data_IF_588797897612
#
_entry.id   IF_588797897612
#
_cell.length_a   1.000
_cell.length_b   1.000
_cell.length_c   1.000
_cell.angle_alpha   90.00
_cell.angle_beta   90.00
_cell.angle_gamma   90.00
#
_symmetry.space_group_name_H-M   'P 1'
#
loop_
_entity.id
_entity.type
_entity.pdbx_description
1 polymer ?
#
# COMPACT_ATOMS: atom_id res chain seq x y z
N UNK A 1 9.93 8.86 -5.77
CA UNK A 1 8.96 8.57 -5.54
C UNK A 1 8.67 8.51 -7.46
N UNK A 2 7.69 10.28 -7.73
CA UNK A 2 7.16 10.21 -8.52
C UNK A 2 7.66 9.96 -9.64
N UNK A 3 9.28 10.47 -9.86
CA UNK A 3 10.11 10.00 -10.84
C UNK A 3 10.73 8.81 -11.50
N UNK A 4 10.70 8.22 -10.27
CA UNK A 4 10.72 6.64 -10.47
C UNK A 4 9.60 6.00 -10.93
N UNK A 5 9.10 5.99 -10.74
CA UNK A 5 7.47 5.83 -11.00
C UNK A 5 7.20 5.80 -12.32
N UNK A 6 7.91 6.86 -12.75
CA UNK A 6 7.68 7.45 -14.44
C UNK A 6 8.98 6.80 -15.30
N UNK A 7 10.10 6.78 -14.38
CA UNK A 7 10.71 6.56 -15.21
C UNK A 7 10.77 4.91 -15.19
N UNK A 8 10.51 3.81 -14.53
CA UNK A 8 10.16 2.35 -14.56
C UNK A 8 8.99 1.94 -15.83
N UNK A 9 7.81 2.81 -15.27
CA UNK A 9 7.35 2.82 -16.03
C UNK A 9 7.01 3.03 -17.89
N UNK A 10 8.15 3.84 -18.25
CA UNK A 10 8.54 3.65 -19.29
C UNK A 10 9.49 2.49 -19.56
N UNK A 11 10.52 2.28 -19.30
CA UNK A 11 11.02 1.35 -19.50
C UNK A 11 10.71 -0.40 -19.61
N UNK A 12 9.08 -0.40 -18.70
CA UNK A 12 8.38 -1.43 -18.92
C UNK A 12 7.08 -1.71 -20.02
N UNK A 13 6.71 -0.95 -20.77
CA UNK A 13 5.70 -0.98 -21.38
C UNK A 13 4.79 -1.28 -20.40
N UNK A 14 4.53 -0.64 -19.35
CA UNK A 14 3.57 -1.21 -18.14
C UNK A 14 2.30 -0.60 -18.37
N UNK A 15 1.22 -1.11 -18.69
CA UNK A 15 -0.55 -0.60 -18.22
C UNK A 15 -0.69 -0.48 -16.86
N UNK A 16 -1.00 1.05 -16.70
CA UNK A 16 -1.49 0.82 -15.46
C UNK A 16 -3.02 0.89 -15.55
N UNK A 17 -3.57 -0.14 -14.58
CA UNK A 17 -4.57 -0.39 -14.48
C UNK A 17 -5.53 -0.34 -13.37
N UNK A 18 -7.05 0.70 -13.35
CA UNK A 18 -7.70 0.16 -12.19
C UNK A 18 -8.88 -0.63 -12.50
N UNK A 19 -8.55 -1.51 -11.66
CA UNK A 19 -9.87 -2.89 -11.82
C UNK A 19 -10.84 -2.44 -10.26
N UNK A 20 -12.38 -2.31 -10.70
CA UNK A 20 -12.89 -2.92 -9.78
C UNK A 20 -14.61 -1.97 -9.59
N UNK A 21 -14.72 -1.33 -8.53
CA UNK A 21 -15.89 -0.13 -8.72
C UNK A 21 -15.80 1.10 -8.17
N UNK A 22 -16.42 2.20 -9.49
CA UNK A 22 -16.51 3.34 -9.07
C UNK A 22 -17.23 4.01 -7.35
N UNK A 23 -16.36 3.75 -6.62
CA UNK A 23 -16.77 4.35 -5.37
C UNK A 23 -15.87 4.86 -4.46
N UNK A 24 -16.31 6.24 -3.93
CA UNK A 24 -15.14 6.95 -2.44
C UNK A 24 -14.04 6.63 -2.10
N UNK A 25 -14.73 4.87 -1.50
CA UNK A 25 -13.44 4.30 -0.93
C UNK A 25 -12.84 3.20 -1.79
N UNK A 26 -12.86 3.23 -3.17
CA UNK A 26 -11.70 2.51 -4.04
C UNK A 26 -11.12 3.59 -4.62
N UNK A 27 -10.84 4.85 -4.30
CA UNK A 27 -10.31 6.20 -4.74
C UNK A 27 -9.49 5.90 -6.00
N UNK A 28 -10.68 6.01 -7.05
CA UNK A 28 -10.18 6.22 -8.53
C UNK A 28 -9.96 7.53 -9.01
N UNK A 29 -10.23 8.53 -7.92
CA UNK A 29 -9.96 10.40 -8.44
C UNK A 29 -8.29 9.83 -8.04
N UNK A 30 -7.95 9.44 -7.37
CA UNK A 30 -6.50 9.54 -6.18
C UNK A 30 -5.68 8.32 -7.41
N UNK A 31 -6.29 7.78 -7.81
CA UNK A 31 -5.25 7.05 -9.21
C UNK A 31 -5.63 7.76 -10.35
N UNK A 32 -6.27 8.63 -10.70
CA UNK A 32 -6.28 9.05 -11.64
C UNK A 32 -5.51 10.54 -11.52
N UNK A 33 -5.31 10.70 -10.21
CA UNK A 33 -4.06 12.35 -9.79
C UNK A 33 -2.72 11.03 -10.06
N UNK A 34 -2.46 10.34 -9.33
CA UNK A 34 -1.14 9.82 -9.41
C UNK A 34 -0.92 9.46 -11.02
N UNK A 35 -2.04 9.06 -11.84
CA UNK A 35 -1.43 8.82 -13.48
C UNK A 35 -0.83 9.54 -13.85
N UNK A 36 -1.52 10.90 -13.92
CA UNK A 36 -1.81 11.91 -14.34
C UNK A 36 0.39 12.95 -13.83
N UNK A 37 0.11 13.33 -12.57
CA UNK A 37 1.68 13.57 -12.14
C UNK A 37 2.88 12.35 -12.15
N UNK A 38 2.39 11.61 -12.78
CA UNK A 38 3.38 10.34 -13.00
C UNK A 38 3.43 10.32 -14.40
N UNK A 39 3.03 11.27 -15.37
CA UNK A 39 2.64 11.45 -17.01
C UNK A 39 2.45 9.52 -18.09
N UNK A 40 1.85 9.20 -16.97
CA UNK A 40 1.58 7.39 -17.65
C UNK A 40 -0.06 7.65 -17.65
N UNK A 41 -0.40 6.54 -18.67
CA UNK A 41 -1.87 6.10 -19.26
C UNK A 41 -2.07 5.30 -18.11
N UNK A 42 -3.61 5.70 -17.59
CA UNK A 42 -4.05 4.62 -16.61
C UNK A 42 -5.47 4.52 -17.74
N UNK A 43 -5.40 2.56 -17.42
CA UNK A 43 -6.50 2.11 -18.15
C UNK A 43 -7.58 1.74 -16.52
N UNK A 44 -9.34 2.13 -17.42
CA UNK A 44 -10.00 2.02 -16.06
C UNK A 44 -10.88 0.79 -16.55
N UNK A 45 -11.20 -0.35 -15.60
CA UNK A 45 -12.21 -0.94 -16.09
C UNK A 45 -12.92 -0.89 -14.90
N UNK A 46 -14.14 -0.45 -14.65
CA UNK A 46 -14.60 -0.35 -13.64
C UNK A 46 -16.70 -0.32 -13.63
N UNK A 47 -16.98 -1.25 -12.54
CA UNK A 47 -18.72 -1.11 -12.24
C UNK A 47 -18.52 0.33 -11.87
N UNK A 48 -20.22 0.67 -11.99
CA UNK A 48 -21.11 1.54 -11.70
C UNK A 48 -22.17 1.20 -10.51
N UNK A 49 -22.24 1.11 -9.41
CA UNK A 49 -23.41 0.75 -8.52
C UNK A 49 -24.17 1.80 -8.31
N UNK A 50 -25.75 1.99 -8.37
CA UNK A 50 -26.11 2.72 -8.09
C UNK A 50 -26.21 3.52 -6.97
N UNK A 51 -25.55 3.14 -6.33
CA UNK A 51 -25.51 3.85 -4.92
C UNK A 51 -24.38 4.88 -5.24
N UNK A 52 -23.63 4.95 -6.12
CA UNK A 52 -22.07 5.74 -6.29
C UNK A 52 -22.52 6.78 -7.51
N UNK A 53 -23.40 6.53 -8.12
CA UNK A 53 -23.85 7.31 -9.42
C UNK A 53 -23.61 9.09 -9.38
N UNK A 54 -23.94 9.40 -8.11
CA UNK A 54 -23.33 10.76 -7.93
C UNK A 54 -21.89 11.16 -7.38
N UNK A 55 -21.55 10.31 -6.69
CA UNK A 55 -19.70 10.64 -7.05
C UNK A 55 -19.01 9.91 -8.34
N UNK A 56 -19.28 9.30 -9.21
CA UNK A 56 -19.34 8.90 -10.47
C UNK A 56 -19.21 10.20 -11.39
N UNK A 57 -20.63 10.78 -11.50
CA UNK A 57 -20.68 12.05 -11.88
C UNK A 57 -20.23 13.02 -11.34
N UNK A 58 -20.08 13.49 -10.24
CA UNK A 58 -19.71 14.54 -9.65
C UNK A 58 -18.04 14.90 -9.37
N UNK A 59 -17.44 13.97 -8.85
CA UNK A 59 -16.01 13.41 -9.55
C UNK A 59 -15.25 12.74 -10.12
N UNK A 60 -15.55 11.83 -10.39
CA UNK A 60 -14.86 11.40 -11.81
C UNK A 60 -15.10 11.29 -13.31
N UNK A 61 -15.95 11.63 -13.68
CA UNK A 61 -16.58 11.85 -15.11
C UNK A 61 -15.85 13.64 -15.29
N UNK A 62 -15.78 14.35 -14.81
CA UNK A 62 -14.83 15.44 -14.79
C UNK A 62 -13.26 14.93 -15.40
N UNK A 63 -12.66 13.97 -14.49
CA UNK A 63 -11.40 13.76 -14.37
C UNK A 63 -10.88 12.94 -15.41
N UNK A 64 -11.96 12.20 -16.19
CA UNK A 64 -11.72 11.47 -17.46
C UNK A 64 -11.79 12.12 -18.38
N UNK A 65 -11.96 13.26 -18.97
CA UNK A 65 -11.56 14.04 -19.89
C UNK A 65 -10.03 13.80 -20.31
N UNK A 66 -9.16 13.70 -19.43
CA UNK A 66 -7.46 13.63 -19.46
C UNK A 66 -7.14 12.47 -20.62
N UNK A 67 -6.29 13.04 -21.57
CA UNK A 67 -5.95 11.90 -22.43
C UNK A 67 -5.06 10.79 -22.59
N UNK A 68 -4.38 11.00 -20.90
CA UNK A 68 -3.84 9.58 -20.34
C UNK A 68 -5.07 8.71 -19.85
N UNK A 69 -6.25 9.22 -19.74
CA UNK A 69 -7.55 8.09 -18.77
C UNK A 69 -8.07 7.49 -20.07
N UNK A 70 -8.08 6.09 -20.08
CA UNK A 70 -8.75 5.46 -20.89
C UNK A 70 -9.75 4.52 -20.38
N UNK A 71 -11.07 4.75 -20.04
CA UNK A 71 -12.47 4.09 -19.54
C UNK A 71 -12.96 2.81 -20.27
N UNK A 72 -12.62 1.71 -20.00
CA UNK A 72 -13.01 0.55 -20.67
C UNK A 72 -14.32 0.21 -20.29
N UNK A 73 -15.23 0.44 -19.40
CA UNK A 73 -16.41 0.24 -18.48
C UNK A 73 -16.27 -1.09 -17.77
N UNK A 74 -17.21 -1.52 -17.22
CA UNK A 74 -17.17 -2.57 -15.97
C UNK A 74 -18.56 -3.50 -16.81
N UNK A 75 -18.66 -4.74 -16.97
CA UNK A 75 -19.52 -5.40 -17.30
C UNK A 75 -20.89 -5.63 -16.80
N UNK A 76 -22.06 -5.24 -17.13
CA UNK A 76 -23.29 -5.20 -17.05
C UNK A 76 -23.57 -6.54 -16.28
N UNK A 77 -24.85 -6.18 -15.01
CA UNK A 77 -25.13 -6.90 -13.85
C UNK A 77 -26.12 -7.91 -14.77
N UNK A 78 -26.01 -9.58 -14.88
CA UNK A 78 -26.96 -10.40 -15.64
C UNK A 78 -27.84 -10.07 -14.60
N UNK A 79 -28.57 -10.01 -15.16
CA UNK A 79 -30.74 -10.55 -13.70
C UNK A 79 -30.30 -11.87 -13.56
N UNK A 80 -30.68 -12.28 -12.48
CA UNK A 80 -31.01 -13.66 -11.74
C UNK A 80 -29.52 -14.56 -11.90
N UNK A 81 -28.15 -13.95 -12.28
CA UNK A 81 -27.27 -14.45 -11.60
C UNK A 81 -26.61 -14.22 -10.27
N UNK A 82 -26.10 -14.74 -9.43
CA UNK A 82 -25.19 -14.53 -8.50
C UNK A 82 -23.93 -13.88 -9.06
N UNK A 83 -22.64 -12.55 -7.93
CA UNK A 83 -22.04 -11.90 -8.62
C UNK A 83 -20.98 -12.98 -9.00
N UNK A 84 -20.46 -12.94 -10.22
CA UNK A 84 -18.95 -13.79 -11.00
C UNK A 84 -18.48 -14.02 -9.54
N UNK A 85 -18.09 -15.64 -9.42
CA UNK A 85 -17.12 -15.88 -8.21
C UNK A 85 -15.77 -15.31 -8.99
N UNK A 86 -14.88 -14.49 -8.01
CA UNK A 86 -13.50 -14.07 -8.41
C UNK A 86 -12.30 -15.19 -7.65
N UNK A 87 -12.57 -16.68 -7.69
CA UNK A 87 -11.99 -16.95 -6.65
C UNK A 87 -10.55 -16.66 -6.03
N UNK A 88 -9.36 -16.00 -7.09
CA UNK A 88 -8.31 -16.12 -6.73
C UNK A 88 -7.87 -14.33 -6.55
N UNK A 89 -8.81 -13.42 -6.90
CA UNK A 89 -8.62 -12.28 -5.99
C UNK A 89 -9.19 -12.32 -4.78
N UNK A 90 -8.30 -11.78 -3.58
CA UNK A 90 -8.84 -11.61 -2.36
C UNK A 90 -8.13 -12.98 -1.42
N UNK A 91 -7.29 -13.45 -1.61
CA UNK A 91 -5.97 -14.36 -0.60
C UNK A 91 -4.87 -14.13 -0.59
N UNK A 92 -4.30 -12.71 0.66
CA UNK A 92 -5.20 -12.04 1.03
C UNK A 92 -5.55 -10.57 -0.29
N UNK A 93 -6.80 -9.59 -0.39
CA UNK A 93 -6.59 -8.54 -0.85
C UNK A 93 -5.32 -7.45 -0.61
N UNK A 94 -5.34 -7.02 -1.52
CA UNK A 94 -3.79 -5.74 -1.35
C UNK A 94 -4.36 -4.85 0.34
N UNK A 95 -5.87 -4.61 0.20
CA UNK A 95 -5.74 -3.65 1.67
C UNK A 95 -5.66 -4.57 2.95
N UNK A 96 -6.13 -5.89 2.59
CA UNK A 96 -6.46 -6.65 3.80
C UNK A 96 -4.66 -6.92 4.15
N UNK A 97 -3.80 -7.77 2.92
CA UNK A 97 -2.58 -7.94 3.02
C UNK A 97 -1.45 -6.55 3.82
N UNK A 98 -2.28 -5.13 3.75
CA UNK A 98 -1.42 -4.64 4.24
C UNK A 98 -2.01 -4.27 6.60
N UNK A 99 -2.73 -5.24 6.56
CA UNK A 99 -2.94 -5.11 7.69
C UNK A 99 -2.03 -5.75 8.92
N UNK A 100 -1.48 -6.66 8.63
CA UNK A 100 0.07 -7.25 9.61
C UNK A 100 0.71 -6.13 9.46
N UNK A 101 1.21 -5.47 8.43
CA UNK A 101 2.51 -4.19 8.45
C UNK A 101 1.81 -3.18 9.29
N UNK A 102 0.79 -2.58 9.22
CA UNK A 102 0.09 -2.05 10.00
C UNK A 102 -0.15 -1.97 11.45
N UNK A 103 0.02 -3.16 11.73
CA UNK A 103 -0.42 -3.41 13.38
C UNK A 103 0.90 -3.61 13.77
N UNK A 104 2.12 -4.05 13.21
CA UNK A 104 3.46 -4.21 13.63
C UNK A 104 3.79 -2.69 13.69
N UNK A 105 3.47 -1.76 12.45
CA UNK A 105 4.01 0.08 12.37
C UNK A 105 3.26 0.55 14.37
N UNK A 106 2.02 0.17 14.24
CA UNK A 106 1.45 0.81 15.36
C UNK A 106 1.52 0.09 16.31
N UNK A 107 2.75 -0.87 16.54
CA UNK A 107 2.61 -1.44 17.85
C UNK A 107 4.28 -1.35 18.15
N UNK A 108 5.31 -1.26 17.48
CA UNK A 108 6.33 -0.96 17.11
C UNK A 108 6.92 0.61 17.26
N UNK A 109 5.89 1.38 16.78
CA UNK A 109 6.27 2.98 16.29
C UNK A 109 7.11 3.19 15.53
N UNK A 110 6.97 2.04 14.64
CA UNK A 110 8.48 1.97 13.60
C UNK A 110 8.23 2.91 12.15
N UNK A 111 9.21 3.63 12.29
CA UNK A 111 9.43 4.74 10.79
C UNK A 111 10.65 4.53 10.33
N UNK A 112 10.67 4.99 9.14
CA UNK A 112 12.44 4.49 8.16
C UNK A 112 12.15 6.08 7.73
N UNK A 113 13.88 6.64 8.25
CA UNK A 113 14.22 7.85 7.88
C UNK A 113 15.42 7.06 6.34
N UNK A 114 14.92 7.00 5.75
CA UNK A 114 15.66 6.34 4.28
C UNK A 114 16.64 7.79 3.78
N UNK A 115 16.80 8.71 4.14
CA UNK A 115 17.85 9.80 3.62
C UNK A 115 19.13 9.64 5.39
N UNK A 116 18.73 9.51 6.10
CA UNK A 116 19.90 9.30 7.23
C UNK A 116 19.86 7.55 7.14
N UNK A 117 19.50 6.75 6.57
CA UNK A 117 19.25 5.33 6.73
C UNK A 117 19.17 4.87 8.01
N UNK A 118 18.20 5.26 8.17
CA UNK A 118 17.68 5.03 10.01
C UNK A 118 16.11 4.61 10.36
N UNK A 119 16.33 3.46 11.18
CA UNK A 119 15.32 2.92 11.86
C UNK A 119 14.67 3.64 12.93
N UNK A 120 13.54 4.38 13.42
CA UNK A 120 12.98 4.67 14.42
C UNK A 120 12.21 3.74 14.83
N UNK A 121 12.44 3.63 16.08
CA UNK A 121 10.91 3.21 16.74
C UNK A 121 10.54 3.78 18.23
N UNK A 122 9.35 4.02 17.59
CA UNK A 122 9.16 4.95 18.98
C UNK A 122 8.56 4.32 19.74
N UNK A 123 8.49 4.19 21.17
CA UNK A 123 7.93 3.73 22.04
C UNK A 123 7.24 1.64 21.74
N UNK A 124 8.20 1.12 21.72
CA UNK A 124 7.80 0.13 21.21
C UNK A 124 7.18 -0.78 21.89
N UNK A 125 5.67 -1.42 21.57
CA UNK A 125 5.46 -2.15 22.37
C UNK A 125 4.60 -3.41 21.41
N UNK A 126 4.78 -4.69 22.41
CA UNK A 126 4.15 -5.87 21.76
C UNK A 126 3.03 -6.21 22.43
N UNK A 127 1.75 -6.87 21.44
CA UNK A 127 0.43 -6.75 21.93
C UNK A 127 0.34 -8.01 22.95
N UNK A 128 -0.07 -7.91 24.11
CA UNK A 128 -0.01 -8.77 25.32
C UNK A 128 -0.03 -10.81 24.81
N UNK A 129 -0.39 -10.79 23.53
CA UNK A 129 -0.35 -12.27 23.06
C UNK A 129 0.56 -12.51 22.14
N UNK A 130 1.95 -11.53 22.30
CA UNK A 130 3.03 -12.01 21.86
C UNK A 130 3.98 -12.03 22.48
N UNK A 131 5.00 -12.46 23.22
CA UNK A 131 6.16 -12.34 24.05
C UNK A 131 7.58 -12.19 22.57
N UNK A 132 7.78 -12.26 21.95
CA UNK A 132 8.63 -11.64 20.96
C UNK A 132 8.31 -11.67 19.62
N UNK A 133 8.89 -10.93 18.92
CA UNK A 133 9.02 -10.78 17.51
C UNK A 133 10.22 -10.59 16.77
N UNK A 134 10.69 -11.17 15.33
CA UNK A 134 12.16 -10.77 14.47
C UNK A 134 11.44 -10.54 13.35
N UNK A 135 11.50 -9.34 12.87
CA UNK A 135 11.98 -8.70 11.68
C UNK A 135 13.31 -8.80 11.34
N UNK A 136 13.20 -9.59 10.21
CA UNK A 136 14.46 -9.64 9.15
C UNK A 136 14.58 -9.53 7.55
N UNK A 137 15.86 -9.02 6.95
CA UNK A 137 16.39 -8.40 5.88
C UNK A 137 15.54 -7.58 5.62
N UNK A 138 15.29 -6.66 6.90
CA UNK A 138 14.97 -5.20 7.02
C UNK A 138 15.58 -4.14 5.67
N UNK A 139 15.87 -3.87 4.89
CA UNK A 139 17.12 -2.81 3.60
C UNK A 139 16.42 -1.81 3.83
N UNK A 140 17.51 -0.71 3.94
CA UNK A 140 18.02 0.17 4.00
C UNK A 140 18.71 0.98 3.57
N UNK A 141 18.45 1.77 2.20
CA UNK A 141 19.47 2.06 1.18
C UNK A 141 20.43 0.42 1.20
N UNK A 142 21.81 0.61 0.96
CA UNK A 142 22.22 -0.46 0.86
C UNK A 142 22.59 -1.76 1.87
N UNK A 143 21.78 -1.28 3.41
CA UNK A 143 21.99 -2.00 4.75
C UNK A 143 20.99 -2.88 5.04
N UNK A 144 21.11 -3.66 5.24
CA UNK A 144 20.44 -4.74 5.55
C UNK A 144 20.68 -5.03 6.96
N UNK A 145 19.53 -5.06 8.02
CA UNK A 145 18.89 -4.95 9.44
C UNK A 145 17.95 -6.26 9.86
N UNK A 146 18.79 -7.15 10.65
CA UNK A 146 17.55 -8.45 11.86
C UNK A 146 17.65 -7.30 13.02
N UNK A 147 16.41 -7.68 13.12
CA UNK A 147 15.68 -7.43 14.70
C UNK A 147 15.28 -8.09 14.89
N UNK A 148 15.49 -7.61 16.86
CA UNK A 148 14.13 -9.41 17.71
C UNK A 148 13.91 -8.01 18.74
N UNK A 149 12.67 -8.45 18.84
CA UNK A 149 12.02 -7.57 20.01
C UNK A 149 11.42 -8.83 20.96
N UNK A 150 11.87 -8.38 22.44
CA UNK A 150 11.45 -9.34 23.19
C UNK A 150 10.66 -8.71 24.74
N UNK A 151 9.43 -9.38 24.69
CA UNK A 151 8.66 -8.14 25.90
C UNK A 151 9.52 -8.59 27.17
N UNK A 152 9.54 -7.38 27.92
CA UNK A 152 9.83 -7.65 29.27
C UNK A 152 9.19 -6.78 30.60
N UNK A 153 7.97 -7.01 31.33
CA UNK A 153 6.95 -6.33 32.20
C UNK A 153 6.23 -5.38 31.24
N UNK A 154 6.53 -4.39 31.42
CA UNK A 154 5.86 -3.12 30.89
C UNK A 154 6.55 -2.39 29.74
N UNK A 155 7.83 -2.62 29.38
CA UNK A 155 8.46 -2.26 28.17
C UNK A 155 9.00 -3.67 26.75
N UNK A 156 9.50 -3.26 26.06
CA UNK A 156 10.17 -4.34 24.98
C UNK A 156 11.39 -3.81 24.23
N UNK A 157 12.56 -5.21 25.03
CA UNK A 157 13.82 -5.15 24.93
C UNK A 157 14.05 -4.99 23.16
N UNK A 158 14.70 -4.30 22.76
CA UNK A 158 15.17 -4.03 21.05
C UNK A 158 16.69 -4.86 20.87
N UNK A 159 17.24 -5.69 20.16
CA UNK A 159 18.10 -6.29 19.90
C UNK A 159 18.61 -6.28 18.08
N UNK A 160 19.48 -5.62 18.05
CA UNK A 160 19.82 -5.47 16.77
C UNK A 160 20.99 -7.01 16.87
N UNK A 161 20.33 -8.04 15.77
CA UNK A 161 20.57 -9.43 15.56
C UNK A 161 21.88 -9.31 14.73
N UNK A 162 21.60 -8.64 13.69
CA UNK A 162 22.89 -8.26 12.17
C UNK A 162 22.50 -7.19 12.09
N UNK A 163 23.69 -6.63 11.64
CA UNK A 163 23.82 -5.35 10.78
C UNK A 163 25.04 -5.61 9.85
N UNK A 164 24.06 -5.07 8.14
CA UNK A 164 25.39 -5.50 7.08
C UNK A 164 24.93 -3.71 6.77
N UNK A 165 25.77 -3.44 6.66
CA UNK A 165 26.39 -1.90 6.00
C UNK A 165 25.90 -0.66 7.21
N UNK A 166 26.02 0.46 6.95
CA UNK A 166 26.20 1.77 8.03
C UNK A 166 24.81 1.92 8.57
N UNK A 167 23.63 1.43 8.53
CA UNK A 167 22.15 1.98 8.95
C UNK A 167 21.94 1.73 10.35
N UNK A 168 21.85 2.73 10.72
CA UNK A 168 21.69 3.17 12.33
C UNK A 168 19.74 2.58 12.73
N UNK A 169 20.05 2.51 14.32
CA UNK A 169 18.65 2.06 14.71
C UNK A 169 18.57 2.61 16.02
N UNK A 170 17.27 3.69 15.93
CA UNK A 170 17.17 4.60 17.19
C UNK A 170 15.64 4.01 17.74
N UNK A 171 16.03 3.83 19.18
CA UNK A 171 14.54 3.62 20.48
C UNK A 171 14.41 4.44 20.90
N UNK A 172 12.95 4.96 21.02
CA UNK A 172 13.10 6.56 21.73
C UNK A 172 11.66 5.38 22.74
N UNK A 173 12.25 5.88 23.73
CA UNK A 173 11.59 5.66 24.80
C UNK A 173 10.58 6.33 25.07
#
# INVERSE_FOLDING_TARGET
>A
MIEQVRQRAQELDVLLAFLGRVAPEKGLDRAIGIARRAGVRLRIAAKIDLADERYYHQRIVPLLRHPLMEFVGGFERRRGKAPTLYPVACAPQAWAACAPFALLQACLGLEIDAASATVILRRPRLPQFLDWLSVRGLRIGESTLDLMFRRHDSSVAVNLVRREGDAEVDVLL
#
